data_IF_227182244968
#
_entry.id   IF_227182244968
#
_cell.length_a   1.000
_cell.length_b   1.000
_cell.length_c   1.000
_cell.angle_alpha   90.00
_cell.angle_beta   90.00
_cell.angle_gamma   90.00
#
_symmetry.space_group_name_H-M   'P 1'
#
loop_
_entity.id
_entity.type
_entity.pdbx_description
1 polymer ?
#
# COMPACT_ATOMS: atom_id res chain seq x y z
N UNK A 1 2.15 9.21 -4.81
CA UNK A 1 2.78 9.27 -3.69
C UNK A 1 4.33 9.30 -3.99
N UNK A 2 5.08 8.28 -4.47
CA UNK A 2 6.23 8.24 -4.82
C UNK A 2 7.29 9.10 -5.13
N UNK A 3 7.03 9.81 -6.33
CA UNK A 3 7.11 11.27 -6.91
C UNK A 3 7.32 11.93 -6.27
N UNK A 4 6.24 11.90 -5.46
CA UNK A 4 6.04 13.60 -4.36
C UNK A 4 7.13 13.52 -2.94
N UNK A 5 6.96 11.86 -2.61
CA UNK A 5 7.77 11.97 -1.83
C UNK A 5 9.60 11.83 -2.23
N UNK A 6 9.73 11.75 -3.39
CA UNK A 6 11.08 11.83 -4.60
C UNK A 6 11.39 13.36 -4.20
N UNK A 7 10.42 14.44 -4.57
CA UNK A 7 10.40 15.85 -4.53
C UNK A 7 10.95 16.40 -2.95
N UNK A 8 10.03 15.63 -2.43
CA UNK A 8 9.82 16.11 -0.65
C UNK A 8 11.92 16.55 -0.02
N UNK A 9 12.21 14.87 0.01
CA UNK A 9 13.53 14.49 -0.21
C UNK A 9 14.68 15.27 -0.71
N UNK A 10 14.27 15.95 -1.92
CA UNK A 10 15.43 16.31 -3.04
C UNK A 10 15.05 17.83 -2.71
N UNK A 11 13.95 18.40 -2.75
CA UNK A 11 13.93 20.21 -2.57
C UNK A 11 13.85 20.27 -1.12
N UNK A 12 13.37 19.86 -0.49
CA UNK A 12 12.74 20.17 1.37
C UNK A 12 13.60 20.06 2.10
N UNK A 13 14.67 18.71 1.61
CA UNK A 13 15.74 18.02 2.76
C UNK A 13 16.82 18.16 2.19
N UNK A 14 16.99 18.83 0.94
CA UNK A 14 18.46 18.62 -0.01
C UNK A 14 19.00 17.42 -0.62
N UNK A 15 18.25 16.20 -0.48
CA UNK A 15 19.08 15.09 -0.59
C UNK A 15 19.39 14.97 -2.11
N UNK A 16 20.90 14.45 -2.44
CA UNK A 16 21.16 14.13 -3.69
C UNK A 16 19.99 13.01 -4.12
N UNK A 17 19.41 13.60 -5.90
CA UNK A 17 18.37 12.84 -6.67
C UNK A 17 18.68 11.40 -6.75
N UNK A 18 19.81 10.92 -6.68
CA UNK A 18 20.21 9.77 -6.87
C UNK A 18 19.93 8.59 -5.82
N UNK A 19 19.90 9.19 -4.39
CA UNK A 19 19.91 9.28 -3.16
C UNK A 19 18.19 8.60 -2.61
N UNK A 20 17.93 10.07 -3.11
CA UNK A 20 16.41 9.97 -3.05
C UNK A 20 15.69 8.82 -3.37
N UNK A 21 16.21 8.75 -4.77
CA UNK A 21 15.22 7.76 -5.79
C UNK A 21 15.39 6.08 -5.45
N UNK A 22 16.52 5.82 -4.46
CA UNK A 22 17.30 4.66 -3.92
C UNK A 22 15.92 4.27 -3.33
N UNK A 23 15.52 5.12 -2.34
CA UNK A 23 14.39 4.47 -1.41
C UNK A 23 12.99 3.83 -1.72
N UNK A 24 12.39 4.82 -2.99
CA UNK A 24 11.51 3.50 -3.30
C UNK A 24 11.08 2.07 -4.06
N UNK A 25 13.10 2.05 -4.90
CA UNK A 25 13.33 1.10 -5.19
C UNK A 25 13.45 0.48 -4.08
N UNK A 26 14.06 0.44 -3.23
CA UNK A 26 14.41 -0.76 -2.32
C UNK A 26 12.76 -0.80 -1.46
N UNK A 27 11.76 0.54 -1.18
CA UNK A 27 10.72 -0.11 -1.20
C UNK A 27 9.75 -1.59 -2.00
N UNK A 28 10.06 -1.06 -3.35
CA UNK A 28 9.33 -1.96 -4.50
C UNK A 28 9.88 -3.59 -3.94
N UNK A 29 11.38 -3.59 -4.22
CA UNK A 29 11.96 -4.81 -3.50
C UNK A 29 11.16 -5.18 -2.08
N UNK A 30 11.58 -4.87 -1.16
CA UNK A 30 10.44 -5.01 0.11
C UNK A 30 9.11 -5.15 -0.27
N UNK A 31 8.34 -4.59 -0.88
CA UNK A 31 7.24 -5.54 -1.35
C UNK A 31 7.14 -6.68 -1.87
N UNK A 32 7.68 -7.10 -2.79
CA UNK A 32 8.03 -8.03 -3.02
C UNK A 32 8.22 -9.52 -2.38
N UNK A 33 8.37 -9.36 -1.44
CA UNK A 33 8.66 -9.96 -0.34
C UNK A 33 7.80 -10.23 0.94
N UNK A 34 7.43 -8.98 1.51
CA UNK A 34 6.21 -8.71 2.19
C UNK A 34 4.63 -9.38 1.78
N UNK A 35 4.25 -9.03 0.03
CA UNK A 35 3.42 -9.56 -0.05
C UNK A 35 2.52 -10.61 -0.16
N UNK A 36 3.36 -11.77 -0.65
CA UNK A 36 3.00 -13.13 -0.65
C UNK A 36 3.61 -13.64 0.81
N UNK A 37 4.03 -12.84 1.78
CA UNK A 37 4.10 -13.35 3.34
C UNK A 37 2.84 -12.82 3.81
N UNK A 38 2.29 -11.67 3.62
CA UNK A 38 0.95 -11.08 4.08
C UNK A 38 0.00 -11.69 3.48
N UNK A 39 -0.39 -12.77 2.28
CA UNK A 39 -1.07 -13.16 1.55
C UNK A 39 -1.49 -14.45 2.53
N UNK A 40 -0.33 -15.19 2.81
CA UNK A 40 -0.24 -16.20 3.90
C UNK A 40 -0.87 -16.00 5.15
N UNK A 41 -0.18 -15.01 5.67
CA UNK A 41 -0.77 -14.64 7.03
C UNK A 41 -2.36 -14.39 6.92
N UNK A 42 -2.75 -13.60 6.21
CA UNK A 42 -4.06 -13.52 6.13
C UNK A 42 -5.28 -14.87 5.69
N UNK A 43 -4.43 -15.46 4.87
CA UNK A 43 -5.41 -17.15 4.42
C UNK A 43 -5.26 -18.35 5.35
N UNK A 44 -4.52 -17.60 6.49
CA UNK A 44 -4.46 -18.69 7.75
C UNK A 44 -5.46 -17.97 9.14
N UNK A 45 -5.48 -16.99 9.36
CA UNK A 45 -5.94 -16.45 10.03
C UNK A 45 -7.15 -16.43 10.47
N UNK A 46 -7.85 -16.65 11.65
CA UNK A 46 -9.02 -16.61 11.96
C UNK A 46 -10.09 -15.68 12.64
N UNK A 47 -10.67 -14.85 12.31
CA UNK A 47 -11.48 -14.02 12.79
C UNK A 47 -12.46 -13.62 12.93
N UNK A 48 -13.11 -13.30 14.14
CA UNK A 48 -14.82 -12.94 14.29
C UNK A 48 -15.14 -12.26 12.94
N UNK A 49 -14.41 -11.12 12.30
CA UNK A 49 -14.74 -10.30 12.09
C UNK A 49 -14.46 -10.25 10.37
N UNK A 50 -13.93 -11.24 9.98
CA UNK A 50 -13.69 -12.02 8.76
C UNK A 50 -12.18 -11.87 8.88
N UNK A 51 -11.14 -12.89 8.12
CA UNK A 51 -9.65 -12.38 8.27
C UNK A 51 -9.13 -11.27 7.40
N UNK A 52 -9.58 -11.47 6.39
CA UNK A 52 -9.01 -10.27 5.72
C UNK A 52 -9.60 -8.78 6.00
N UNK A 53 -11.08 -8.47 6.62
CA UNK A 53 -11.29 -7.25 6.99
C UNK A 53 -10.41 -6.90 8.18
N UNK A 54 -10.16 -7.77 9.23
CA UNK A 54 -9.51 -7.38 10.40
C UNK A 54 -7.86 -7.03 10.08
N UNK A 55 -7.40 -7.55 8.93
CA UNK A 55 -6.50 -7.09 8.52
C UNK A 55 -5.80 -5.53 8.14
N UNK A 56 -7.44 -5.18 7.08
CA UNK A 56 -7.77 -3.74 6.44
C UNK A 56 -8.11 -2.66 8.07
N UNK A 57 -8.79 -3.27 9.15
CA UNK A 57 -8.65 -2.38 9.84
C UNK A 57 -6.96 -1.96 10.59
N UNK A 58 -6.67 -3.29 10.95
CA UNK A 58 -5.34 -2.84 11.59
C UNK A 58 -4.23 -2.53 10.67
N UNK A 59 -3.70 -2.63 9.70
CA UNK A 59 -2.98 -1.99 8.82
C UNK A 59 -3.88 -0.60 8.05
N UNK A 60 -5.16 -0.25 8.26
CA UNK A 60 -4.94 1.33 8.23
C UNK A 60 -4.69 1.95 9.18
N UNK A 61 -4.95 1.67 10.35
CA UNK A 61 -4.18 2.46 11.78
C UNK A 61 -2.48 2.58 11.18
N UNK A 62 -1.74 1.31 11.12
CA UNK A 62 -0.58 1.29 10.73
C UNK A 62 0.12 2.42 9.53
N UNK A 63 -0.62 1.82 8.33
CA UNK A 63 -0.53 2.99 7.22
C UNK A 63 -0.15 4.35 7.71
N UNK A 64 -1.54 4.46 7.83
CA UNK A 64 -1.86 5.78 8.79
C UNK A 64 -0.72 6.24 8.90
N UNK A 65 -0.39 6.15 10.60
CA UNK A 65 0.75 6.29 11.19
C UNK A 65 2.15 6.88 10.47
N UNK A 66 2.36 5.48 9.95
CA UNK A 66 3.77 5.42 9.58
C UNK A 66 3.40 6.37 8.03
N UNK A 67 2.70 6.79 7.86
CA UNK A 67 2.82 7.62 6.38
C UNK A 67 2.72 9.38 6.71
N UNK A 68 2.26 9.27 8.14
CA UNK A 68 2.72 10.96 8.50
C UNK A 68 3.74 11.28 8.85
N UNK A 69 4.10 9.92 10.07
CA UNK A 69 5.81 9.91 10.27
C UNK A 69 6.95 9.81 9.14
N UNK A 70 6.54 9.42 8.18
CA UNK A 70 7.45 9.91 6.96
C UNK A 70 7.68 11.44 5.90
N UNK A 71 6.55 12.28 6.76
CA UNK A 71 6.53 13.41 5.91
C UNK A 71 6.97 14.32 7.28
N UNK A 72 7.29 13.93 8.05
CA UNK A 72 7.83 14.70 9.33
C UNK A 72 9.20 15.20 9.01
N UNK A 73 9.52 16.35 9.69
CA UNK A 73 11.10 17.14 8.97
C UNK A 73 11.89 16.73 10.17
N UNK A 74 12.49 15.78 10.03
CA UNK A 74 13.80 15.01 10.49
C UNK A 74 15.16 16.21 10.35
N UNK A 75 15.02 17.34 10.70
CA UNK A 75 16.51 17.81 10.71
C UNK A 75 17.52 17.64 10.97
N UNK A 76 18.67 16.46 10.33
CA UNK A 76 19.74 16.14 10.84
C UNK A 76 20.77 16.49 10.11
N UNK A 77 21.95 17.40 10.90
CA UNK A 77 23.22 17.41 10.12
C UNK A 77 23.66 16.35 9.50
N UNK A 78 23.22 15.29 9.78
CA UNK A 78 24.30 14.15 9.22
C UNK A 78 23.29 13.70 8.10
N UNK A 79 23.51 13.72 6.74
CA UNK A 79 23.05 13.49 5.43
C UNK A 79 22.85 11.69 5.39
N UNK A 80 23.88 11.10 6.14
CA UNK A 80 23.40 9.61 6.20
C UNK A 80 22.66 9.03 7.36
N UNK A 81 22.42 10.01 8.32
CA UNK A 81 21.31 9.46 9.54
C UNK A 81 19.74 9.75 8.53
N UNK A 82 19.54 11.14 7.74
CA UNK A 82 18.23 11.64 7.13
C UNK A 82 18.03 10.41 6.12
N UNK A 83 18.98 9.91 5.71
CA UNK A 83 18.71 8.62 4.51
C UNK A 83 18.15 7.86 5.18
N UNK A 84 18.78 7.15 6.17
CA UNK A 84 18.64 6.05 6.66
C UNK A 84 17.23 5.86 7.92
N UNK A 85 16.96 7.18 7.70
CA UNK A 85 15.76 7.32 8.92
C UNK A 85 14.63 7.06 7.75
N UNK A 86 14.46 7.73 7.29
CA UNK A 86 13.76 7.78 5.96
C UNK A 86 13.41 6.36 4.48
N UNK A 87 14.25 5.76 4.60
CA UNK A 87 14.52 4.77 4.41
C UNK A 87 13.74 3.82 4.99
N UNK A 88 14.19 3.17 6.47
CA UNK A 88 12.95 3.05 7.40
C UNK A 88 11.75 3.06 7.79
N UNK A 89 11.50 4.91 7.34
CA UNK A 89 9.57 4.86 7.99
C UNK A 89 9.03 4.51 6.12
N UNK A 90 10.03 4.62 5.18
CA UNK A 90 9.17 4.37 3.93
C UNK A 90 8.78 2.41 4.01
N UNK A 91 9.68 1.57 4.36
CA UNK A 91 9.73 0.60 4.70
C UNK A 91 9.08 -0.06 5.38
N UNK A 92 8.83 0.80 6.56
CA UNK A 92 7.78 0.43 7.42
C UNK A 92 6.03 0.89 7.18
N UNK A 93 5.95 2.00 6.42
CA UNK A 93 4.97 2.45 5.64
C UNK A 93 4.40 1.15 4.43
N UNK A 94 5.66 0.99 3.46
CA UNK A 94 5.35 0.11 2.56
C UNK A 94 4.65 -1.06 2.95
N UNK A 95 5.22 -1.74 4.37
CA UNK A 95 4.47 -3.19 5.36
C UNK A 95 3.11 -2.85 5.45
N UNK A 96 3.19 -1.28 6.22
CA UNK A 96 1.94 -1.29 6.77
C UNK A 96 0.43 -1.16 5.71
N UNK A 97 1.12 -0.62 4.26
CA UNK A 97 0.19 -0.04 2.94
C UNK A 97 -0.16 -2.18 2.59
N UNK A 98 1.17 -2.76 2.36
CA UNK A 98 0.97 -4.58 2.57
C UNK A 98 0.07 -4.64 3.23
N UNK A 99 -0.45 -4.52 4.38
CA UNK A 99 -1.27 -5.22 5.30
C UNK A 99 -2.56 -5.11 4.95
N UNK A 100 -3.06 -4.00 4.33
CA UNK A 100 -4.27 -3.23 3.51
C UNK A 100 -4.15 -3.73 2.34
N UNK A 101 -3.23 -3.51 1.67
CA UNK A 101 -3.66 -3.36 0.11
C UNK A 101 -3.80 -5.44 -0.52
N UNK A 102 -3.08 -6.40 0.15
CA UNK A 102 -3.11 -7.84 -0.41
C UNK A 102 -4.47 -8.33 0.27
N UNK A 103 -5.01 -8.06 1.78
CA UNK A 103 -6.74 -8.57 1.79
C UNK A 103 -7.38 -7.81 0.97
N UNK A 104 -7.44 -6.71 0.84
CA UNK A 104 -8.31 -5.95 0.10
C UNK A 104 -8.60 -6.02 -1.63
N UNK A 105 -7.45 -6.53 -1.87
CA UNK A 105 -7.15 -7.25 -3.58
C UNK A 105 -7.89 -8.75 -3.52
N UNK A 106 -7.77 -9.18 -2.18
CA UNK A 106 -8.22 -10.53 -2.32
C UNK A 106 -10.06 -10.78 -1.67
N UNK A 107 -10.59 -9.22 -1.24
CA UNK A 107 -11.76 -9.41 -0.99
C UNK A 107 -12.80 -9.52 -1.96
N UNK A 108 -12.71 -8.67 -2.95
CA UNK A 108 -13.76 -9.12 -3.94
C UNK A 108 -13.53 -10.37 -4.56
N UNK A 109 -13.00 -11.15 -5.15
CA UNK A 109 -13.34 -12.63 -5.15
C UNK A 109 -14.10 -13.37 -4.53
N UNK A 110 -13.84 -12.90 -3.49
CA UNK A 110 -14.54 -13.74 -2.29
C UNK A 110 -16.30 -13.45 -1.84
N UNK A 111 -16.31 -12.01 -2.10
CA UNK A 111 -17.59 -11.33 -2.03
C UNK A 111 -18.31 -12.13 -3.65
N UNK A 112 -18.26 -11.81 -4.31
CA UNK A 112 -18.79 -12.05 -5.14
C UNK A 112 -18.10 -13.41 -6.46
N UNK A 113 -19.09 -14.62 -6.22
CA UNK A 113 -18.80 -15.56 -7.20
C UNK A 113 -19.41 -15.68 -8.76
N UNK A 114 -20.00 -15.00 -9.00
CA UNK A 114 -20.45 -14.63 -10.57
C UNK A 114 -19.19 -13.74 -10.92
N UNK A 115 -19.25 -14.43 -12.30
CA UNK A 115 -18.06 -13.50 -13.28
C UNK A 115 -18.41 -12.38 -13.91
N UNK A 116 -19.75 -11.96 -14.13
CA UNK A 116 -20.63 -10.98 -14.91
C UNK A 116 -20.57 -9.34 -13.73
N UNK A 117 -21.31 -9.91 -12.44
CA UNK A 117 -21.37 -9.05 -11.81
C UNK A 117 -19.69 -8.90 -10.81
N UNK A 118 -18.58 -9.73 -10.70
CA UNK A 118 -17.04 -9.01 -10.46
C UNK A 118 -16.37 -8.15 -11.68
N UNK A 119 -16.94 -8.56 -12.81
CA UNK A 119 -16.20 -7.70 -13.71
C UNK A 119 -16.85 -6.26 -13.48
N UNK A 120 -18.34 -6.28 -13.11
CA UNK A 120 -18.67 -4.85 -13.13
C UNK A 120 -18.39 -4.14 -12.05
N UNK A 121 -18.19 -4.66 -10.29
CA UNK A 121 -17.32 -4.37 -9.26
C UNK A 121 -15.60 -3.47 -9.62
N UNK A 122 -15.25 -4.59 -10.54
CA UNK A 122 -13.59 -4.29 -10.83
C UNK A 122 -13.81 -2.87 -11.31
N UNK A 123 -14.60 -2.82 -12.71
CA UNK A 123 -15.02 -1.87 -13.45
C UNK A 123 -15.09 -0.54 -13.01
N UNK A 124 -16.45 -0.73 -11.83
CA UNK A 124 -16.61 0.41 -10.99
C UNK A 124 -15.28 0.84 -9.34
N UNK A 125 -14.26 -0.50 -9.40
CA UNK A 125 -13.27 0.25 -8.20
C UNK A 125 -12.04 0.65 -9.59
N UNK A 126 -12.01 0.54 -10.76
CA UNK A 126 -10.83 1.13 -11.81
C UNK A 126 -11.56 2.69 -12.16
N UNK A 127 -12.93 3.48 -12.19
CA UNK A 127 -13.25 4.51 -12.01
C UNK A 127 -12.40 5.26 -11.24
N UNK A 128 -13.16 4.49 -9.76
CA UNK A 128 -12.59 5.18 -8.41
C UNK A 128 -10.97 5.52 -8.36
N UNK A 129 -10.25 4.27 -8.91
CA UNK A 129 -8.78 4.53 -8.80
C UNK A 129 -8.47 5.36 -9.25
N UNK A 130 -9.00 5.28 -10.83
CA UNK A 130 -8.45 6.95 -11.69
C UNK A 130 -8.61 7.94 -11.08
N UNK A 131 -10.09 8.26 -10.40
CA UNK A 131 -10.09 9.32 -9.71
C UNK A 131 -9.32 9.73 -9.15
N UNK A 132 -9.20 9.02 -7.55
CA UNK A 132 -8.01 8.89 -7.00
C UNK A 132 -6.55 9.34 -7.25
N UNK A 133 -6.30 9.07 -8.40
CA UNK A 133 -5.02 9.41 -8.98
C UNK A 133 -4.77 11.09 -9.28
N UNK A 134 -6.46 11.46 -10.21
CA UNK A 134 -6.46 12.56 -10.42
C UNK A 134 -6.29 13.42 -8.85
N UNK A 135 -6.50 12.95 -8.25
CA UNK A 135 -7.00 13.74 -6.44
C UNK A 135 -5.64 13.73 -6.13
N UNK A 136 -4.70 12.61 -6.29
CA UNK A 136 -3.42 12.41 -5.55
C UNK A 136 -2.63 13.50 -6.81
N UNK A 137 -2.57 13.83 -7.72
CA UNK A 137 -1.98 14.90 -8.42
C UNK A 137 -2.33 16.01 -7.84
N UNK A 138 -3.43 16.36 -7.94
CA UNK A 138 -3.87 17.93 -7.81
C UNK A 138 -3.99 18.39 -6.68
N UNK A 139 -3.81 17.33 -5.60
CA UNK A 139 -4.17 18.40 -4.14
C UNK A 139 -2.77 19.10 -3.75
N UNK A 140 -1.72 17.98 -3.88
CA UNK A 140 -0.45 18.47 -3.85
C UNK A 140 0.00 19.98 -4.73
N UNK A 141 -0.31 19.90 -6.29
CA UNK A 141 -0.33 21.10 -6.75
C UNK A 141 -0.71 22.41 -6.13
N UNK A 142 -1.95 22.32 -5.82
CA UNK A 142 -2.73 23.41 -4.87
C UNK A 142 -2.61 23.88 -3.76
N UNK A 143 -1.67 23.17 -2.91
CA UNK A 143 -1.18 22.66 -1.56
C UNK A 143 0.04 23.50 -1.41
N UNK A 144 0.50 23.07 -2.11
CA UNK A 144 2.22 22.93 -2.14
C UNK A 144 2.73 24.42 -3.08
N UNK A 145 2.72 25.63 -2.81
CA UNK A 145 3.22 26.61 -3.52
C UNK A 145 4.24 26.59 -3.17
N UNK A 146 5.52 26.46 -2.49
CA UNK A 146 6.61 26.42 -1.91
C UNK A 146 7.51 25.15 -1.28
N UNK A 147 8.01 24.18 -2.66
CA UNK A 147 8.85 23.24 -2.86
C UNK A 147 9.41 23.36 -2.00
N UNK A 148 10.41 24.11 -0.95
CA UNK A 148 11.24 23.93 0.03
C UNK A 148 10.70 24.18 1.46
N UNK A 149 9.35 23.67 1.44
CA UNK A 149 8.74 24.41 2.79
C UNK A 149 7.98 22.90 3.75
N UNK A 150 8.80 22.14 4.21
CA UNK A 150 8.42 21.27 4.49
C UNK A 150 6.80 20.78 5.15
N UNK A 151 6.54 21.87 6.05
CA UNK A 151 5.44 22.12 6.93
C UNK A 151 4.28 22.09 5.66
N UNK A 152 4.48 22.31 4.28
CA UNK A 152 3.70 22.42 3.16
C UNK A 152 3.54 20.85 2.67
N UNK A 153 3.77 20.07 2.58
CA UNK A 153 4.28 18.64 2.45
C UNK A 153 3.20 17.41 3.62
N UNK A 154 3.83 18.42 4.90
CA UNK A 154 2.98 17.71 6.31
C UNK A 154 1.63 17.83 6.18
N UNK A 155 1.18 19.09 5.37
CA UNK A 155 -0.58 19.41 5.60
C UNK A 155 -0.78 18.24 4.54
N UNK A 156 -0.28 17.93 3.35
CA UNK A 156 -0.78 17.66 2.04
C UNK A 156 -1.11 16.24 2.96
N UNK A 157 0.47 15.61 3.85
CA UNK A 157 0.06 14.04 4.06
C UNK A 157 -0.60 13.76 4.97
N UNK A 158 -1.66 14.78 5.95
CA UNK A 158 -2.46 14.73 6.61
C UNK A 158 -3.97 15.05 6.27
N UNK A 159 -3.78 15.80 4.81
CA UNK A 159 -5.41 15.69 4.35
C UNK A 159 -5.12 14.77 3.65
N UNK A 160 -4.51 13.52 3.30
CA UNK A 160 -4.64 12.13 2.48
C UNK A 160 -4.92 10.83 3.33
N UNK A 161 -4.05 11.14 4.25
CA UNK A 161 -4.23 10.44 6.00
C UNK A 161 -5.68 10.45 6.55
N UNK A 162 -6.69 11.76 6.22
CA UNK A 162 -7.59 11.51 6.94
C UNK A 162 -9.03 11.37 5.78
N UNK A 163 -8.63 11.41 4.30
CA UNK A 163 -9.45 10.67 3.12
C UNK A 163 -9.40 9.20 3.24
N UNK A 164 -7.18 8.79 3.26
CA UNK A 164 -7.42 7.66 3.36
C UNK A 164 -7.90 6.89 4.57
N UNK A 165 -7.92 7.22 5.66
CA UNK A 165 -8.96 6.32 6.78
C UNK A 165 -10.64 6.36 6.52
N UNK A 166 -10.89 7.54 5.98
CA UNK A 166 -12.27 7.85 5.80
C UNK A 166 -12.97 6.75 4.69
N UNK A 167 -12.22 6.55 3.36
CA UNK A 167 -12.72 5.41 2.49
C UNK A 167 -12.11 3.71 2.98
N UNK A 168 -11.36 4.08 3.71
CA UNK A 168 -11.08 2.13 4.35
C UNK A 168 -12.19 2.19 5.26
N UNK A 169 -12.75 3.25 6.14
CA UNK A 169 -13.55 2.94 7.08
C UNK A 169 -15.04 2.73 6.25
N UNK A 170 -15.18 3.68 5.17
CA UNK A 170 -16.61 3.09 4.25
C UNK A 170 -16.50 1.77 3.63
N UNK A 171 -15.27 1.02 3.33
CA UNK A 171 -15.24 -0.25 2.84
C UNK A 171 -15.03 -1.15 3.70
N UNK A 172 -14.64 -0.78 4.80
CA UNK A 172 -15.11 -1.90 6.18
C UNK A 172 -15.91 -1.97 6.93
N UNK A 173 -16.73 -0.93 6.53
CA UNK A 173 -18.65 -1.50 6.73
C UNK A 173 -19.23 -1.65 5.81
N UNK A 174 -18.74 -1.12 4.42
CA UNK A 174 -19.53 -1.31 3.15
C UNK A 174 -19.55 -3.49 2.22
N UNK A 175 -18.26 -3.67 3.02
CA UNK A 175 -17.67 -5.16 3.27
C UNK A 175 -18.06 -5.85 3.84
N UNK A 176 -18.50 -7.30 3.30
CA UNK A 176 -19.03 -8.38 3.89
C UNK A 176 -17.93 -9.62 3.16
N UNK A 177 -17.27 -10.48 4.33
CA UNK A 177 -16.38 -11.72 4.18
C UNK A 177 -17.26 -12.66 4.28
N UNK A 178 -17.34 -13.91 3.40
CA UNK A 178 -17.72 -15.24 3.76
C UNK A 178 -16.59 -16.16 4.39
N UNK A 179 -17.23 -17.03 6.17
CA UNK A 179 -15.90 -17.59 6.21
C UNK A 179 -15.71 -18.69 5.52
N UNK A 180 -14.04 -19.12 4.88
CA UNK A 180 -13.72 -19.74 4.63
C UNK A 180 -12.89 -20.93 5.71
N UNK A 181 -12.85 -21.98 5.17
CA UNK A 181 -11.78 -22.65 6.30
C UNK A 181 -10.61 -22.42 5.57
N UNK A 182 -9.55 -22.42 6.85
CA UNK A 182 -8.95 -21.73 6.51
C UNK A 182 -7.96 -22.79 5.93
N UNK A 183 -7.05 -22.46 5.10
CA UNK A 183 -5.80 -23.39 4.36
C UNK A 183 -4.67 -23.88 5.24
N UNK A 184 -4.32 -25.54 5.33
CA UNK A 184 -3.97 -26.08 5.99
C UNK A 184 -2.23 -26.14 5.97
N UNK A 185 -2.12 -25.58 4.23
CA UNK A 185 -0.59 -25.75 3.66
C UNK A 185 0.15 -24.89 4.59
N UNK A 186 1.50 -25.46 4.64
CA UNK A 186 3.12 -24.53 4.88
C UNK A 186 3.31 -23.29 4.65
N UNK A 187 4.04 -22.66 4.96
CA UNK A 187 4.70 -21.62 4.19
C UNK A 187 5.40 -21.71 2.83
N UNK A 188 6.00 -22.54 3.10
CA UNK A 188 6.98 -22.82 1.96
C UNK A 188 6.28 -23.67 1.01
N UNK A 189 5.09 -24.77 1.14
CA UNK A 189 4.67 -25.09 0.37
C UNK A 189 3.76 -24.29 -0.58
N UNK A 190 2.63 -23.40 -0.01
CA UNK A 190 2.45 -22.07 0.04
C UNK A 190 3.26 -21.27 -1.54
N UNK A 191 4.44 -21.07 -1.29
CA UNK A 191 5.76 -20.08 -2.26
C UNK A 191 5.96 -21.27 -2.95
N UNK A 192 6.08 -22.49 -3.05
CA UNK A 192 6.47 -22.83 -3.84
C UNK A 192 5.48 -23.85 -5.29
N UNK A 193 4.16 -23.52 -4.37
CA UNK A 193 2.79 -23.42 -5.18
C UNK A 193 2.88 -22.34 -5.98
N UNK A 194 2.79 -21.47 -5.79
CA UNK A 194 3.19 -20.05 -6.03
C UNK A 194 4.10 -19.93 -7.15
N UNK A 195 5.32 -20.36 -7.06
CA UNK A 195 6.49 -20.69 -8.35
C UNK A 195 5.43 -21.66 -9.47
N UNK A 196 4.88 -22.63 -8.66
CA UNK A 196 4.71 -23.70 -9.87
C UNK A 196 3.54 -23.11 -11.22
N UNK A 197 2.90 -22.09 -10.80
CA UNK A 197 1.88 -21.29 -11.83
C UNK A 197 2.68 -20.96 -13.00
N UNK A 198 3.61 -20.47 -12.67
CA UNK A 198 5.15 -19.97 -14.05
C UNK A 198 5.41 -21.54 -14.74
N UNK A 199 4.85 -22.45 -14.50
CA UNK A 199 4.78 -23.90 -15.47
C UNK A 199 3.26 -23.82 -16.24
N UNK A 200 2.20 -23.18 -15.54
CA UNK A 200 1.19 -22.79 -16.24
C UNK A 200 1.01 -22.41 -17.74
N UNK A 201 0.93 -23.11 -18.86
CA UNK A 201 0.78 -22.53 -20.43
C UNK A 201 -0.36 -21.25 -20.15
N UNK A 202 -0.89 -21.47 -20.30
CA UNK A 202 -2.29 -20.47 -19.46
C UNK A 202 -1.49 -19.04 -19.34
N UNK A 203 -0.94 -19.60 -17.75
CA UNK A 203 -0.37 -17.99 -17.66
C UNK A 203 1.13 -17.30 -18.19
N UNK A 204 1.65 -18.36 -18.44
CA UNK A 204 2.95 -18.04 -19.78
C UNK A 204 2.32 -16.87 -20.97
N UNK A 205 1.39 -17.27 -21.29
CA UNK A 205 0.56 -16.34 -22.56
C UNK A 205 -0.07 -15.35 -21.78
N UNK A 206 -0.90 -15.26 -20.94
CA UNK A 206 -0.74 -13.80 -20.31
C UNK A 206 -0.04 -12.84 -20.10
N UNK A 207 1.38 -13.15 -19.32
CA UNK A 207 2.15 -12.51 -19.19
C UNK A 207 3.47 -12.10 -20.65
N UNK A 208 3.35 -13.06 -21.77
CA UNK A 208 4.17 -12.73 -23.02
C UNK A 208 3.07 -11.41 -23.72
#
# INVERSE_FOLDING_TARGET
ISTFFTVFLTKALGMPVALAGTIPLIGKVWDAITDPIMGNICDRTRSKLGPKRFYILIGSVCSAVTFLLMWVNLASDNMTTTYIFYMLMYMLFSTGFTIVMVPYNALLPDMVLDYTMRSKFSGVRMIFSTFGAILAGLIPTIVIKDNTNPAQYFTVALIFTVIFFLVILVTFFGTWERQKEPIKIGLMESFVQSLTVYKCRSYRIFIA
#
